data_IF_689563783920
#
_entry.id   IF_689563783920
#
_cell.length_a   1.000
_cell.length_b   1.000
_cell.length_c   1.000
_cell.angle_alpha   90.00
_cell.angle_beta   90.00
_cell.angle_gamma   90.00
#
_symmetry.space_group_name_H-M   'P 1'
#
loop_
_entity.id
_entity.type
_entity.pdbx_description
1 polymer ?
#
# COMPACT_ATOMS: atom_id res chain seq x y z
N UNK A 1 -52.47 -26.72 70.27
CA UNK A 1 -51.22 -25.92 69.80
C UNK A 1 -50.09 -26.14 69.43
N UNK A 2 -49.52 -26.26 67.98
CA UNK A 2 -48.32 -26.31 67.20
C UNK A 2 -48.38 -25.26 67.22
N UNK A 3 -46.48 -24.69 66.96
CA UNK A 3 -46.22 -23.74 66.83
C UNK A 3 -45.88 -23.80 64.88
N UNK A 4 -46.38 -23.25 64.11
CA UNK A 4 -45.97 -23.13 62.46
C UNK A 4 -44.48 -22.85 62.42
N UNK A 5 -43.73 -23.45 61.47
CA UNK A 5 -42.51 -22.52 61.34
C UNK A 5 -42.34 -22.37 60.03
N UNK A 6 -42.42 -20.78 59.65
CA UNK A 6 -42.53 -20.20 58.50
C UNK A 6 -41.07 -20.60 57.83
N UNK A 7 -40.68 -20.90 56.52
CA UNK A 7 -39.67 -21.31 55.96
C UNK A 7 -39.51 -19.90 55.51
N UNK A 8 -38.40 -19.73 55.37
CA UNK A 8 -38.20 -18.08 54.66
C UNK A 8 -37.29 -18.42 53.42
N UNK A 9 -37.84 -18.56 51.95
CA UNK A 9 -37.26 -18.30 50.86
C UNK A 9 -36.11 -17.64 50.66
N UNK A 10 -34.72 -18.19 50.62
CA UNK A 10 -33.87 -17.18 50.68
C UNK A 10 -33.77 -17.14 48.87
N UNK A 11 -33.83 -15.61 48.62
CA UNK A 11 -33.93 -15.68 46.99
C UNK A 11 -32.08 -15.61 46.77
N UNK A 12 -32.04 -16.23 45.27
CA UNK A 12 -31.10 -16.79 44.83
C UNK A 12 -30.45 -15.42 44.68
N UNK A 13 -31.11 -14.57 43.81
CA UNK A 13 -30.48 -12.82 43.40
C UNK A 13 -29.15 -12.34 44.46
N UNK A 14 -29.26 -12.63 45.57
CA UNK A 14 -27.93 -11.93 46.18
C UNK A 14 -26.55 -12.67 45.75
N UNK A 15 -26.72 -13.78 45.16
CA UNK A 15 -25.13 -14.07 45.13
C UNK A 15 -24.68 -14.01 43.70
N UNK A 16 -25.51 -13.77 42.86
CA UNK A 16 -25.04 -13.34 41.43
C UNK A 16 -24.46 -11.75 41.31
N UNK A 17 -24.86 -10.93 42.07
CA UNK A 17 -24.58 -9.57 42.46
C UNK A 17 -23.23 -9.58 43.30
N UNK A 18 -22.68 -10.52 44.20
CA UNK A 18 -21.19 -10.19 44.76
C UNK A 18 -20.45 -10.50 43.48
N UNK A 19 -20.52 -12.02 43.26
CA UNK A 19 -19.74 -12.19 42.07
C UNK A 19 -19.59 -11.09 40.57
N UNK A 20 -20.44 -10.33 40.26
CA UNK A 20 -20.44 -9.50 39.35
C UNK A 20 -19.23 -7.79 39.61
N UNK A 21 -19.64 -7.68 41.18
CA UNK A 21 -18.68 -6.62 42.05
C UNK A 21 -17.42 -6.88 41.65
N UNK A 22 -16.74 -8.31 41.58
CA UNK A 22 -15.35 -8.90 41.96
C UNK A 22 -14.68 -8.17 40.66
N UNK A 23 -15.41 -8.52 39.33
CA UNK A 23 -14.91 -8.78 38.13
C UNK A 23 -14.36 -7.24 37.46
N UNK A 24 -14.96 -5.98 38.12
CA UNK A 24 -14.36 -4.78 38.18
C UNK A 24 -13.05 -3.88 38.17
N UNK A 25 -12.77 -4.85 39.56
CA UNK A 25 -10.84 -4.51 39.34
C UNK A 25 -10.10 -5.52 38.31
N UNK A 26 -10.61 -6.26 37.75
CA UNK A 26 -9.77 -6.98 36.63
C UNK A 26 -9.05 -5.40 35.94
N UNK A 27 -7.77 -5.05 36.02
CA UNK A 27 -7.50 -4.05 35.03
C UNK A 27 -7.41 -4.39 33.80
N UNK A 28 -7.74 -3.21 33.08
CA UNK A 28 -7.62 -2.76 31.70
C UNK A 28 -6.19 -3.40 31.68
N UNK A 29 -5.90 -4.41 30.75
CA UNK A 29 -4.15 -4.77 30.17
C UNK A 29 -4.05 -3.60 28.94
N UNK A 30 -3.79 -2.81 29.17
CA UNK A 30 -3.97 -2.03 27.97
C UNK A 30 -2.86 -2.68 26.48
N UNK A 31 -2.71 -2.94 25.34
CA UNK A 31 -2.18 -3.53 24.26
C UNK A 31 -0.79 -2.91 24.96
N UNK A 32 0.13 -3.53 24.84
CA UNK A 32 1.67 -2.86 25.24
C UNK A 32 2.18 -2.44 23.95
N UNK A 33 3.08 -1.32 24.31
CA UNK A 33 3.63 -0.61 22.78
C UNK A 33 4.26 -1.21 22.43
N UNK A 34 4.47 -1.66 21.25
CA UNK A 34 5.71 -2.14 20.04
C UNK A 34 6.63 -1.47 20.31
N UNK A 35 8.11 -2.10 20.96
CA UNK A 35 9.21 -1.66 20.80
C UNK A 35 9.53 -1.26 19.36
N UNK A 36 10.49 0.25 19.17
CA UNK A 36 10.81 0.35 17.89
C UNK A 36 11.14 -0.78 17.50
N UNK A 37 11.01 -0.90 15.60
CA UNK A 37 11.76 -1.50 14.90
C UNK A 37 12.99 -1.63 14.23
N UNK A 38 14.16 -2.51 15.67
CA UNK A 38 15.21 -2.81 15.72
C UNK A 38 15.77 -1.32 15.44
N UNK A 39 16.71 -1.03 16.39
CA UNK A 39 17.41 0.02 16.48
C UNK A 39 18.94 -0.25 16.24
N UNK A 40 19.40 -1.32 15.23
CA UNK A 40 20.00 -1.35 14.69
C UNK A 40 20.79 -0.71 13.32
N UNK A 41 20.03 0.26 12.68
CA UNK A 41 20.37 0.93 11.92
C UNK A 41 21.14 2.48 12.36
N UNK A 42 22.16 2.71 12.61
CA UNK A 42 22.59 3.86 12.65
C UNK A 42 22.48 4.58 11.27
N UNK A 43 21.26 5.83 10.95
CA UNK A 43 21.03 6.42 10.28
C UNK A 43 21.85 7.74 9.93
N UNK A 44 22.63 7.77 8.75
CA UNK A 44 23.98 8.81 8.93
C UNK A 44 23.06 10.32 9.20
N UNK A 45 23.54 11.16 9.71
CA UNK A 45 23.43 12.51 10.14
C UNK A 45 23.47 13.24 9.31
N UNK A 46 24.05 13.07 8.13
CA UNK A 46 24.11 13.74 6.45
C UNK A 46 24.32 12.91 5.29
N UNK A 47 23.70 12.94 4.14
CA UNK A 47 24.08 12.36 2.84
C UNK A 47 25.75 12.42 2.38
N UNK A 48 26.74 10.88 1.78
CA UNK A 48 27.60 11.49 1.05
C UNK A 48 27.94 12.06 -0.04
N UNK A 49 26.53 12.62 -0.64
CA UNK A 49 26.62 13.23 -2.05
C UNK A 49 26.15 14.50 -1.54
N UNK A 50 25.79 15.06 -0.61
CA UNK A 50 25.19 16.16 -0.54
C UNK A 50 26.67 17.42 -0.28
N UNK A 51 26.29 18.12 -1.17
CA UNK A 51 27.54 19.39 -1.11
C UNK A 51 27.19 20.74 -0.04
N UNK A 52 25.83 20.46 0.53
CA UNK A 52 25.72 21.37 1.59
C UNK A 52 25.64 21.21 3.00
N UNK A 53 26.19 21.25 3.69
CA UNK A 53 26.84 21.54 5.30
C UNK A 53 25.18 21.03 5.83
N UNK A 54 25.19 20.33 6.51
CA UNK A 54 24.31 19.00 7.23
C UNK A 54 23.29 20.49 8.10
N UNK A 55 23.80 21.25 8.56
CA UNK A 55 23.23 22.76 9.69
C UNK A 55 22.34 23.45 8.87
N UNK A 56 22.17 23.61 7.70
CA UNK A 56 21.32 24.55 6.87
C UNK A 56 20.10 24.33 6.09
N UNK A 57 19.36 23.11 5.98
CA UNK A 57 18.40 22.80 5.04
C UNK A 57 17.70 21.92 5.52
N UNK A 58 16.40 22.98 5.85
CA UNK A 58 15.11 22.30 5.93
C UNK A 58 14.53 21.83 5.14
N UNK A 59 14.42 20.37 4.81
CA UNK A 59 13.75 19.79 3.97
C UNK A 59 12.77 20.49 3.29
N UNK A 60 12.25 19.75 2.37
CA UNK A 60 10.56 20.45 1.46
C UNK A 60 9.70 19.49 2.77
N UNK A 61 8.70 20.81 3.08
CA UNK A 61 7.96 20.14 3.30
C UNK A 61 6.68 19.18 2.74
N UNK A 62 5.63 18.29 3.65
CA UNK A 62 4.65 17.52 2.95
C UNK A 62 4.28 17.55 2.32
N UNK A 63 3.42 19.00 2.13
CA UNK A 63 2.82 19.93 1.17
C UNK A 63 3.31 20.20 0.04
N UNK A 64 4.79 20.43 0.11
CA UNK A 64 5.75 21.01 -0.97
C UNK A 64 5.71 19.58 -1.77
N UNK A 65 6.27 18.28 -0.84
CA UNK A 65 6.35 17.26 -1.70
C UNK A 65 5.08 16.74 -2.52
N UNK A 66 3.47 16.91 -2.01
CA UNK A 66 2.80 16.98 -2.42
C UNK A 66 2.90 16.97 -4.07
N UNK A 67 3.22 18.18 -4.52
CA UNK A 67 2.76 18.73 -5.63
C UNK A 67 4.05 19.33 -6.11
N UNK A 68 4.99 18.37 -5.75
CA UNK A 68 6.95 18.69 -6.37
C UNK A 68 6.69 18.76 -8.25
N UNK A 69 6.18 18.19 -8.67
CA UNK A 69 6.23 18.21 -10.21
C UNK A 69 5.34 19.68 -10.67
N UNK A 70 4.96 20.76 -9.95
CA UNK A 70 4.84 21.64 -10.35
C UNK A 70 5.92 22.54 -10.55
N UNK A 71 6.74 22.28 -9.85
CA UNK A 71 8.03 23.44 -9.62
C UNK A 71 8.62 23.23 -11.31
N UNK A 72 8.41 21.82 -12.53
CA UNK A 72 9.07 21.42 -13.79
C UNK A 72 8.11 23.13 -14.45
N UNK A 73 7.54 23.65 -14.16
CA UNK A 73 6.83 24.71 -14.80
C UNK A 73 5.70 24.21 -16.06
N UNK A 74 5.43 22.85 -16.41
CA UNK A 74 4.47 22.59 -17.27
C UNK A 74 3.33 22.91 -17.07
N UNK A 75 2.17 23.19 -18.10
CA UNK A 75 0.67 23.21 -17.31
C UNK A 75 0.39 22.16 -18.16
N UNK A 76 0.85 21.56 -19.04
CA UNK A 76 0.96 20.19 -19.51
C UNK A 76 0.70 18.80 -18.82
N UNK A 77 1.66 18.77 -18.45
CA UNK A 77 1.89 18.13 -17.03
C UNK A 77 1.96 18.19 -15.86
N UNK A 78 0.97 19.56 -15.36
CA UNK A 78 -0.05 19.46 -14.75
C UNK A 78 -1.31 19.15 -14.57
N UNK A 79 -1.84 19.31 -15.75
CA UNK A 79 -3.25 18.51 -16.26
C UNK A 79 -2.81 17.11 -16.48
N UNK A 80 -1.91 16.26 -17.19
CA UNK A 80 -1.45 14.93 -17.15
C UNK A 80 -1.79 14.13 -15.91
N UNK A 81 -0.92 14.89 -15.09
CA UNK A 81 -0.76 14.09 -13.48
C UNK A 81 -1.86 14.46 -12.61
N UNK A 82 -2.70 15.39 -13.04
CA UNK A 82 -4.17 15.22 -12.74
C UNK A 82 -4.94 14.13 -12.99
N UNK A 83 -4.99 13.90 -14.16
CA UNK A 83 -5.77 12.76 -14.94
C UNK A 83 -5.04 11.54 -14.23
N UNK A 84 -3.73 11.25 -14.19
CA UNK A 84 -3.42 10.12 -13.53
C UNK A 84 -3.85 9.97 -12.23
N UNK A 85 -3.43 11.27 -11.65
CA UNK A 85 -4.44 10.75 -9.87
C UNK A 85 -5.34 10.60 -9.64
N UNK A 86 -6.63 11.18 -10.94
CA UNK A 86 -8.15 11.14 -10.73
C UNK A 86 -8.81 9.71 -11.39
N UNK A 87 -8.00 8.85 -12.71
CA UNK A 87 -8.72 7.89 -13.44
C UNK A 87 -7.86 6.58 -12.95
N UNK A 88 -6.56 6.87 -12.37
CA UNK A 88 -5.85 5.33 -12.27
C UNK A 88 -5.91 4.15 -11.95
N UNK A 89 -6.20 3.09 -12.59
CA UNK A 89 -7.17 1.50 -11.58
C UNK A 89 -5.92 1.14 -10.62
N UNK A 90 -4.99 1.32 -10.64
CA UNK A 90 -3.92 0.65 -9.74
C UNK A 90 -4.17 1.75 -8.48
N UNK A 91 -4.79 3.45 -8.40
CA UNK A 91 -5.22 3.92 -7.34
C UNK A 91 -6.20 3.20 -6.80
N UNK A 92 -7.47 2.91 -7.71
CA UNK A 92 -8.49 2.38 -7.32
C UNK A 92 -8.14 1.17 -6.84
N UNK A 93 -7.76 0.17 -7.23
CA UNK A 93 -6.96 -1.11 -6.30
C UNK A 93 -6.34 -0.50 -4.83
N UNK A 94 -5.80 0.22 -5.13
CA UNK A 94 -5.00 0.60 -3.59
C UNK A 94 -6.29 1.05 -2.53
N UNK A 95 -7.15 1.97 -3.16
CA UNK A 95 -8.11 2.59 -2.63
C UNK A 95 -9.08 1.60 -2.05
N UNK A 96 -8.88 0.58 -2.81
CA UNK A 96 -9.89 -0.98 -2.48
C UNK A 96 -9.82 -1.69 -1.13
N UNK A 97 -7.81 -1.45 -1.22
CA UNK A 97 -7.36 -2.66 -0.37
C UNK A 97 -7.54 -1.57 1.16
N UNK A 98 -7.27 -0.54 0.96
CA UNK A 98 -7.36 0.41 2.34
C UNK A 98 -8.86 0.01 2.44
N UNK A 99 -10.37 0.00 1.66
CA UNK A 99 -11.47 -0.86 2.16
C UNK A 99 -11.60 -1.68 2.57
N UNK A 100 -10.70 -2.60 2.26
CA UNK A 100 -10.94 -4.31 2.59
C UNK A 100 -10.43 -4.26 3.95
N UNK A 101 -8.97 -3.32 4.13
CA UNK A 101 -8.38 -3.55 6.01
C UNK A 101 -9.79 -2.71 6.82
N UNK A 102 -10.09 -1.89 6.41
CA UNK A 102 -10.86 -1.33 7.13
C UNK A 102 -12.20 -2.36 7.79
N UNK A 103 -12.72 -2.90 6.52
CA UNK A 103 -13.80 -4.04 7.30
C UNK A 103 -12.84 -5.08 7.57
N UNK A 104 -12.07 -5.67 7.54
CA UNK A 104 -11.39 -6.56 8.57
C UNK A 104 -10.86 -6.24 9.59
N UNK A 105 -10.62 -5.00 10.10
CA UNK A 105 -10.68 -4.11 11.02
C UNK A 105 -11.93 -3.93 12.08
N UNK A 106 -13.02 -4.02 11.50
CA UNK A 106 -14.70 -3.93 11.66
C UNK A 106 -14.56 -5.73 12.18
N UNK A 107 -14.06 -6.66 11.59
CA UNK A 107 -14.40 -7.68 12.06
C UNK A 107 -13.60 -8.06 12.98
N UNK A 108 -12.49 -7.61 13.56
CA UNK A 108 -11.59 -7.93 14.75
C UNK A 108 -12.38 -7.24 15.76
N UNK A 109 -12.69 -5.80 15.20
CA UNK A 109 -13.61 -5.01 16.72
C UNK A 109 -14.99 -5.67 16.93
N UNK A 110 -15.05 -6.27 15.71
CA UNK A 110 -16.62 -7.15 16.47
C UNK A 110 -16.59 -8.25 17.24
N UNK A 111 -15.71 -9.23 17.07
CA UNK A 111 -15.35 -10.12 17.87
C UNK A 111 -14.86 -9.57 19.82
N UNK A 112 -15.12 -8.26 20.12
CA UNK A 112 -14.96 -8.01 21.22
C UNK A 112 -16.58 -7.92 21.66
N UNK A 113 -17.32 -7.52 20.74
CA UNK A 113 -18.66 -7.33 21.53
C UNK A 113 -19.33 -9.22 22.02
N UNK A 114 -20.48 -9.53 21.95
CA UNK A 114 -21.59 -10.42 21.42
C UNK A 114 -21.88 -10.60 20.42
N UNK A 115 -22.25 -11.75 19.99
CA UNK A 115 -22.79 -12.72 19.12
C UNK A 115 -24.12 -12.74 19.42
N UNK A 116 -25.42 -12.52 18.69
CA UNK A 116 -26.89 -13.10 18.54
C UNK A 116 -27.33 -13.43 17.71
N UNK A 117 -27.71 -14.80 17.48
CA UNK A 117 -28.43 -15.79 16.44
C UNK A 117 -29.76 -16.34 16.88
N UNK A 118 -30.49 -16.77 16.07
CA UNK A 118 -32.20 -17.08 16.15
C UNK A 118 -31.64 -18.71 15.46
N UNK A 119 -32.52 -19.36 15.59
CA UNK A 119 -32.45 -21.00 15.03
C UNK A 119 -33.97 -21.27 15.28
N UNK A 120 -34.53 -22.00 14.05
CA UNK A 120 -35.83 -22.49 13.97
C UNK A 120 -35.11 -24.11 13.46
N UNK A 121 -35.66 -24.69 14.31
CA UNK A 121 -35.40 -26.19 13.65
C UNK A 121 -37.23 -26.69 13.78
N UNK A 122 -36.50 -27.91 12.60
CA UNK A 122 -37.88 -28.96 13.07
C UNK A 122 -37.57 -30.75 12.54
N UNK A 123 -37.95 -30.99 13.63
CA UNK A 123 -37.52 -32.60 13.52
C UNK A 123 -38.50 -33.85 13.68
N UNK A 124 -38.41 -34.31 12.75
CA UNK A 124 -39.22 -35.39 12.54
C UNK A 124 -38.30 -37.08 13.06
N UNK A 125 -38.60 -37.65 14.36
CA UNK A 125 -37.98 -38.78 14.39
C UNK A 125 -39.04 -39.80 14.31
N UNK A 126 -38.83 -41.06 13.27
CA UNK A 126 -39.41 -42.31 13.41
C UNK A 126 -38.24 -43.61 13.88
N UNK A 127 -39.09 -43.97 14.48
CA UNK A 127 -38.39 -45.44 15.19
C UNK A 127 -38.61 -46.42 14.08
N UNK A 128 -37.61 -47.49 13.47
CA UNK A 128 -37.86 -47.68 12.48
C UNK A 128 -38.01 -49.53 12.98
N UNK A 129 -38.56 -49.80 14.18
CA UNK A 129 -39.28 -50.85 14.99
C UNK A 129 -40.22 -51.18 14.55
N UNK A 130 -41.09 -52.62 14.93
CA UNK A 130 -42.35 -52.85 15.14
C UNK A 130 -43.75 -51.96 15.79
N UNK A 131 -43.26 -50.91 16.38
CA UNK A 131 -43.90 -49.55 17.13
C UNK A 131 -43.42 -48.81 16.94
N UNK A 132 -43.37 -48.34 15.53
CA UNK A 132 -42.27 -47.16 15.04
C UNK A 132 -43.24 -45.97 15.42
N UNK A 133 -43.20 -45.20 16.33
CA UNK A 133 -43.66 -43.53 16.92
C UNK A 133 -42.84 -42.84 16.57
N UNK A 134 -43.76 -42.33 15.56
CA UNK A 134 -42.96 -40.75 14.83
C UNK A 134 -43.10 -39.61 16.08
N UNK A 135 -42.18 -39.12 16.30
CA UNK A 135 -42.43 -37.65 17.11
C UNK A 135 -41.78 -36.23 16.25
N UNK A 136 -42.88 -35.89 16.52
CA UNK A 136 -42.43 -34.19 15.84
C UNK A 136 -41.98 -33.61 16.91
N UNK A 137 -41.01 -32.22 16.31
CA UNK A 137 -40.32 -31.56 17.61
C UNK A 137 -40.11 -30.48 16.87
N UNK A 138 -40.55 -29.04 17.03
CA UNK A 138 -40.23 -28.02 16.85
C UNK A 138 -39.58 -27.13 17.91
N UNK A 139 -38.25 -26.41 17.64
CA UNK A 139 -37.71 -25.97 18.41
C UNK A 139 -36.90 -24.32 17.73
N UNK A 140 -37.34 -23.29 18.83
CA UNK A 140 -37.06 -21.97 18.33
C UNK A 140 -36.05 -21.62 19.40
N UNK A 141 -34.92 -20.95 19.14
CA UNK A 141 -34.15 -20.19 20.25
C UNK A 141 -33.31 -19.12 20.09
N UNK A 142 -33.18 -18.56 20.62
CA UNK A 142 -32.73 -16.83 20.69
C UNK A 142 -30.83 -17.01 21.88
N UNK A 143 -29.94 -17.51 20.73
CA UNK A 143 -29.05 -17.80 21.49
C UNK A 143 -27.95 -16.27 21.30
N UNK A 144 -27.81 -16.09 23.11
CA UNK A 144 -25.77 -14.84 22.64
C UNK A 144 -24.80 -15.57 23.29
N UNK A 145 -23.97 -15.16 22.91
CA UNK A 145 -22.96 -15.74 22.97
C UNK A 145 -21.31 -14.55 23.05
N UNK A 146 -20.52 -14.13 24.37
CA UNK A 146 -19.95 -13.29 24.21
C UNK A 146 -18.68 -13.92 25.51
N UNK A 147 -17.70 -13.76 24.81
CA UNK A 147 -16.09 -14.01 25.29
C UNK A 147 -15.23 -12.85 25.77
N UNK A 148 -15.38 -12.84 27.21
CA UNK A 148 -14.79 -11.50 27.73
C UNK A 148 -12.48 -11.76 27.72
N UNK A 149 -12.68 -10.56 26.99
CA UNK A 149 -11.13 -10.60 26.94
C UNK A 149 -10.34 -9.95 28.38
N UNK A 150 -10.36 -11.18 28.99
CA UNK A 150 -9.22 -10.30 29.93
C UNK A 150 -7.75 -10.79 29.84
N UNK A 151 -7.17 -11.43 28.59
CA UNK A 151 -5.85 -11.59 28.55
C UNK A 151 -5.56 -10.81 27.20
N UNK A 152 -6.30 -10.01 26.18
CA UNK A 152 -6.39 -9.18 25.60
C UNK A 152 -6.07 -9.59 24.09
N UNK A 153 -5.88 -10.96 24.00
CA UNK A 153 -6.07 -11.69 22.41
C UNK A 153 -7.02 -11.04 21.72
N UNK A 154 -8.39 -10.50 21.37
CA UNK A 154 -9.14 -9.97 21.11
C UNK A 154 -8.34 -8.60 20.60
N UNK A 155 -8.13 -7.72 21.86
CA UNK A 155 -7.56 -6.45 21.72
C UNK A 155 -6.34 -6.49 20.82
N UNK A 156 -5.74 -7.17 20.90
CA UNK A 156 -4.24 -7.54 20.16
C UNK A 156 -4.31 -7.91 18.62
N UNK A 157 -5.71 -8.74 18.44
CA UNK A 157 -6.33 -8.71 17.39
C UNK A 157 -6.94 -7.75 16.20
N UNK A 158 -7.41 -6.84 17.31
CA UNK A 158 -7.98 -5.57 16.95
C UNK A 158 -6.64 -4.52 16.53
N UNK A 159 -5.60 -4.39 17.33
CA UNK A 159 -4.21 -3.65 17.06
C UNK A 159 -3.52 -3.65 16.07
N UNK A 160 -3.53 -5.62 15.44
CA UNK A 160 -2.60 -5.75 14.38
C UNK A 160 -3.64 -5.78 13.09
N UNK A 161 -5.17 -5.64 13.29
CA UNK A 161 -6.10 -4.86 12.43
C UNK A 161 -6.05 -3.53 12.18
N UNK A 162 -5.63 -2.90 12.96
CA UNK A 162 -5.30 -1.45 12.99
C UNK A 162 -4.25 -1.03 12.34
N UNK A 163 -3.30 -1.40 12.50
CA UNK A 163 -1.74 -1.54 12.05
C UNK A 163 -1.60 -1.95 10.53
N UNK A 164 -2.82 -2.94 10.18
CA UNK A 164 -2.67 -3.40 8.95
C UNK A 164 -3.28 -2.32 7.87
N UNK A 165 -3.88 -1.77 8.11
CA UNK A 165 -5.46 -0.37 7.93
C UNK A 165 -4.16 0.49 7.76
N UNK A 166 -3.35 1.18 8.88
CA UNK A 166 -2.17 1.97 8.38
C UNK A 166 -1.50 1.51 7.53
N UNK A 167 -1.14 0.27 7.10
CA UNK A 167 -0.10 0.10 6.31
C UNK A 167 -0.74 0.40 4.91
N UNK A 168 -2.19 -0.05 4.97
CA UNK A 168 -2.48 0.12 3.55
C UNK A 168 -2.90 1.47 3.40
N UNK A 169 -2.81 2.38 4.08
CA UNK A 169 -3.00 3.98 3.84
C UNK A 169 -2.05 3.90 3.41
N UNK A 170 -0.73 3.89 4.40
CA UNK A 170 0.37 4.20 3.53
C UNK A 170 1.26 3.71 1.89
N UNK A 171 1.08 2.76 2.12
CA UNK A 171 0.87 1.89 0.53
C UNK A 171 -0.13 2.37 -0.20
N UNK A 172 -1.41 2.88 -0.42
CA UNK A 172 -1.89 4.06 -0.68
C UNK A 172 -0.68 5.41 -1.51
N UNK A 173 -0.56 5.63 -0.40
CA UNK A 173 0.42 6.80 -1.07
C UNK A 173 2.19 6.31 -1.73
N UNK A 174 2.87 5.47 -1.25
CA UNK A 174 3.62 5.06 -1.62
C UNK A 174 2.80 5.01 -3.44
N UNK A 175 1.75 4.03 -4.20
CA UNK A 175 1.26 3.84 -5.27
C UNK A 175 1.36 5.70 -5.66
N UNK A 176 0.84 6.41 -5.17
CA UNK A 176 0.68 7.72 -5.58
C UNK A 176 1.85 8.28 -6.11
N UNK A 177 2.76 8.45 -5.11
CA UNK A 177 4.21 8.91 -5.43
C UNK A 177 4.84 8.11 -6.84
N UNK A 178 4.70 6.66 -6.71
CA UNK A 178 5.35 6.09 -7.60
C UNK A 178 4.64 6.89 -9.41
N UNK A 179 3.49 6.30 -9.35
CA UNK A 179 2.64 6.74 -10.20
C UNK A 179 2.62 8.50 -11.16
N UNK A 180 2.82 9.08 -9.72
CA UNK A 180 3.58 10.63 -10.05
C UNK A 180 4.79 10.35 -10.97
N UNK A 181 6.05 9.73 -10.06
CA UNK A 181 7.04 9.79 -10.36
C UNK A 181 7.39 9.31 -12.23
N UNK A 182 6.48 8.15 -12.46
CA UNK A 182 6.05 7.63 -13.45
C UNK A 182 5.93 8.20 -14.83
N UNK A 183 4.69 8.92 -14.38
CA UNK A 183 4.00 10.20 -15.39
C UNK A 183 5.10 11.34 -15.62
N UNK A 184 6.02 11.83 -15.25
CA UNK A 184 6.87 12.53 -14.88
C UNK A 184 8.02 12.20 -15.70
N UNK A 185 8.20 11.03 -15.53
CA UNK A 185 9.21 10.91 -16.37
C UNK A 185 8.79 10.16 -18.09
N UNK A 186 8.27 9.56 -18.15
CA UNK A 186 7.50 9.27 -19.40
C UNK A 186 6.80 10.19 -20.45
N UNK A 187 6.37 11.25 -19.46
CA UNK A 187 6.57 12.85 -20.23
C UNK A 187 7.91 13.54 -20.70
N UNK A 188 8.18 13.35 -19.85
CA UNK A 188 9.98 13.97 -20.04
C UNK A 188 10.70 13.24 -21.30
N UNK A 189 10.60 12.18 -21.27
CA UNK A 189 10.84 10.79 -22.16
C UNK A 189 10.35 11.52 -23.64
N UNK A 190 9.12 11.62 -23.86
CA UNK A 190 8.36 12.00 -25.26
C UNK A 190 8.99 13.44 -24.97
N UNK A 191 9.02 14.33 -24.21
CA UNK A 191 9.72 15.92 -25.07
C UNK A 191 11.03 15.55 -25.64
N UNK A 192 11.38 15.00 -24.88
CA UNK A 192 13.29 14.20 -25.31
C UNK A 192 13.24 13.60 -26.81
N UNK A 193 12.38 13.24 -26.98
CA UNK A 193 12.31 12.24 -28.19
C UNK A 193 11.34 13.28 -29.18
N UNK A 194 10.57 14.36 -28.84
CA UNK A 194 10.10 15.33 -29.77
C UNK A 194 11.71 16.41 -30.02
N UNK A 195 11.74 16.46 -29.17
CA UNK A 195 13.17 17.52 -29.62
C UNK A 195 14.26 16.88 -30.24
N UNK A 196 14.51 15.35 -30.04
CA UNK A 196 15.40 14.73 -30.74
C UNK A 196 14.88 14.06 -32.48
N UNK A 197 13.45 14.21 -32.63
CA UNK A 197 12.87 14.75 -34.18
C UNK A 197 13.58 15.83 -34.88
N UNK A 198 13.00 17.06 -33.93
CA UNK A 198 13.68 18.16 -34.66
C UNK A 198 15.02 18.59 -35.06
N UNK A 199 15.43 18.03 -34.15
CA UNK A 199 16.91 17.84 -34.23
C UNK A 199 17.88 16.97 -35.86
N UNK A 200 16.98 15.91 -35.63
CA UNK A 200 17.00 14.60 -36.51
C UNK A 200 16.55 15.50 -37.97
N UNK A 201 15.11 15.93 -38.16
CA UNK A 201 14.95 16.83 -39.46
C UNK A 201 15.65 17.70 -39.70
N UNK A 202 16.62 19.07 -39.11
CA UNK A 202 17.81 19.61 -39.71
C UNK A 202 18.83 18.90 -40.45
N UNK A 203 19.01 17.44 -39.32
CA UNK A 203 20.21 17.03 -40.43
C UNK A 203 19.92 16.09 -41.36
N UNK A 204 18.74 15.53 -41.53
CA UNK A 204 18.45 15.03 -42.67
C UNK A 204 18.86 16.10 -43.80
N UNK A 205 18.20 17.39 -43.77
CA UNK A 205 18.08 18.23 -44.78
C UNK A 205 19.43 18.90 -45.27
N UNK A 206 20.11 18.85 -44.09
CA UNK A 206 22.22 19.29 -44.36
C UNK A 206 22.23 18.11 -44.74
N UNK A 207 21.75 16.96 -44.43
CA UNK A 207 22.63 15.63 -45.03
C UNK A 207 22.48 15.26 -46.56
N UNK A 208 21.03 15.84 -46.99
CA UNK A 208 20.86 15.81 -48.36
C UNK A 208 21.23 16.86 -49.17
N UNK A 209 21.10 18.28 -48.38
CA UNK A 209 21.91 19.20 -49.55
C UNK A 209 23.44 19.00 -50.14
N UNK A 210 24.06 18.37 -48.61
CA UNK A 210 25.46 17.83 -48.88
C UNK A 210 25.71 16.38 -49.80
N UNK A 211 24.83 15.81 -50.03
CA UNK A 211 24.52 14.68 -51.34
C UNK A 211 24.49 14.79 -52.41
N UNK A 212 23.75 15.55 -52.81
CA UNK A 212 23.31 16.36 -53.81
C UNK A 212 23.78 17.29 -54.03
N UNK A 213 24.68 17.87 -53.64
CA UNK A 213 26.17 18.54 -53.55
C UNK A 213 27.27 17.86 -54.35
N UNK A 214 27.25 16.92 -53.23
CA UNK A 214 28.36 15.53 -54.22
C UNK A 214 28.20 14.78 -54.98
N UNK A 215 26.94 14.86 -55.63
CA UNK A 215 26.54 14.01 -56.27
C UNK A 215 26.73 14.78 -58.00
N UNK A 216 26.59 16.19 -57.93
CA UNK A 216 26.74 17.19 -59.00
C UNK A 216 28.17 17.34 -59.50
N UNK A 217 29.17 16.98 -57.95
CA UNK A 217 30.22 17.31 -58.15
C UNK A 217 30.87 16.20 -58.76
N UNK A 218 30.59 14.75 -58.70
CA UNK A 218 31.00 13.62 -59.13
C UNK A 218 30.67 13.64 -60.47
N UNK A 219 28.96 13.80 -60.81
CA UNK A 219 28.98 14.47 -62.65
C UNK A 219 29.56 15.19 -63.04
N UNK A 220 30.19 16.14 -62.58
CA UNK A 220 31.36 17.27 -63.13
C UNK A 220 32.92 16.80 -63.26
N UNK A 221 33.44 15.32 -62.60
CA UNK A 221 34.25 14.93 -62.33
C UNK A 221 35.34 15.89 -61.74
N UNK A 222 34.61 16.49 -60.33
CA UNK A 222 35.45 17.15 -59.45
C UNK A 222 35.26 16.58 -58.10
N UNK A 223 34.45 15.62 -57.96
CA UNK A 223 34.83 14.55 -57.03
C UNK A 223 35.11 12.88 -57.64
N UNK A 224 34.91 12.37 -56.05
CA UNK A 224 35.15 10.67 -56.40
C UNK A 224 33.89 10.05 -56.17
N UNK A 225 33.77 8.93 -56.96
CA UNK A 225 32.10 7.89 -57.12
C UNK A 225 32.65 7.80 -55.07
N UNK A 226 33.75 7.86 -54.56
CA UNK A 226 33.87 7.53 -53.36
C UNK A 226 33.56 8.24 -52.40
N UNK A 227 33.56 9.31 -52.79
CA UNK A 227 33.21 10.53 -52.21
C UNK A 227 31.55 10.36 -51.88
N UNK A 228 31.06 10.44 -53.09
CA UNK A 228 29.37 10.51 -53.39
C UNK A 228 28.83 9.60 -52.79
N UNK A 229 29.86 7.90 -52.42
CA UNK A 229 28.93 6.71 -51.92
C UNK A 229 29.36 7.38 -50.32
N UNK A 230 30.05 7.67 -50.00
CA UNK A 230 29.86 8.18 -48.59
C UNK A 230 29.12 8.99 -48.09
N UNK A 231 28.87 9.79 -48.75
CA UNK A 231 27.79 11.24 -48.86
C UNK A 231 26.49 10.21 -48.94
N UNK A 232 26.30 9.33 -49.60
CA UNK A 232 24.84 8.89 -49.36
C UNK A 232 24.47 7.80 -48.67
N UNK A 233 26.33 7.22 -48.35
CA UNK A 233 26.02 6.22 -46.70
C UNK A 233 25.28 7.37 -45.64
N UNK A 234 26.51 8.45 -45.24
CA UNK A 234 25.71 9.53 -44.24
C UNK A 234 24.18 9.69 -44.25
N UNK A 235 23.32 10.18 -45.13
CA UNK A 235 22.63 10.64 -44.98
C UNK A 235 21.44 9.36 -45.29
N UNK A 236 21.58 8.19 -45.57
CA UNK A 236 20.83 6.76 -45.08
C UNK A 236 20.85 6.44 -43.57
N UNK A 237 22.77 6.75 -42.62
CA UNK A 237 22.26 6.24 -41.74
C UNK A 237 20.97 7.52 -41.19
N UNK A 238 21.29 8.95 -41.24
CA UNK A 238 20.80 9.70 -40.52
C UNK A 238 19.58 9.51 -40.53
N UNK A 239 18.97 9.41 -41.94
CA UNK A 239 17.56 8.65 -42.17
C UNK A 239 16.98 7.89 -41.27
N UNK A 240 18.03 6.60 -41.11
CA UNK A 240 17.67 5.09 -40.20
C UNK A 240 17.05 6.06 -39.02
N UNK A 241 17.50 6.75 -38.05
CA UNK A 241 17.34 6.77 -36.59
C UNK A 241 16.44 7.55 -36.73
N UNK A 242 15.44 8.27 -37.58
CA UNK A 242 14.38 9.15 -37.51
C UNK A 242 13.24 8.04 -37.05
N UNK A 243 13.01 6.81 -37.34
CA UNK A 243 11.41 5.65 -37.47
C UNK A 243 12.08 5.05 -36.19
N UNK A 244 13.24 4.82 -35.39
CA UNK A 244 13.51 4.63 -34.50
C UNK A 244 13.73 5.48 -32.78
N UNK A 245 13.76 7.00 -33.56
CA UNK A 245 13.15 7.90 -32.50
C UNK A 245 11.56 7.99 -32.28
N UNK A 246 10.86 7.76 -33.59
CA UNK A 246 9.83 8.33 -33.80
C UNK A 246 8.92 6.84 -32.71
N UNK A 247 9.59 5.85 -32.65
CA UNK A 247 8.84 4.69 -31.84
C UNK A 247 8.86 4.94 -30.42
N UNK A 248 10.14 5.34 -30.04
CA UNK A 248 10.63 5.86 -28.56
C UNK A 248 9.33 6.89 -27.92
N UNK A 249 9.10 7.56 -29.13
CA UNK A 249 7.82 8.65 -28.82
C UNK A 249 6.78 8.08 -28.55
N UNK A 250 6.66 7.34 -29.61
CA UNK A 250 5.32 6.26 -29.55
C UNK A 250 5.16 5.39 -28.54
N UNK A 251 6.19 4.81 -28.14
CA UNK A 251 6.31 4.21 -26.61
C UNK A 251 5.78 5.15 -25.45
N UNK A 252 6.39 6.09 -25.44
CA UNK A 252 5.94 6.76 -24.56
C UNK A 252 4.43 7.43 -24.16
N UNK A 253 4.30 7.97 -25.40
CA UNK A 253 3.01 8.29 -25.34
C UNK A 253 2.02 7.71 -25.08
N UNK A 254 2.10 5.77 -25.61
CA UNK A 254 1.33 4.73 -25.10
C UNK A 254 1.72 4.26 -23.76
N UNK A 255 2.91 4.83 -23.25
CA UNK A 255 2.86 4.81 -21.16
C UNK A 255 2.20 5.81 -20.37
N UNK A 256 2.22 7.13 -21.28
CA UNK A 256 1.17 7.98 -20.53
C UNK A 256 -0.18 7.57 -20.81
N UNK A 257 -0.59 7.01 -21.82
CA UNK A 257 -2.38 6.41 -21.89
C UNK A 257 -2.44 5.00 -21.07
N UNK A 258 -1.75 4.24 -20.81
CA UNK A 258 -1.79 3.47 -19.52
C UNK A 258 -1.70 3.70 -18.17
N UNK A 259 -0.79 4.77 -18.28
CA UNK A 259 -0.65 5.18 -16.52
C UNK A 259 -2.27 6.59 -16.40
N UNK A 260 -2.28 6.94 -17.44
CA UNK A 260 -4.00 7.92 -17.30
C UNK A 260 -4.97 6.77 -16.99
N UNK A 261 -4.83 5.47 -17.64
CA UNK A 261 -6.02 3.93 -17.73
C UNK A 261 -6.96 4.53 -18.90
N UNK A 262 -6.41 5.29 -19.39
CA UNK A 262 -7.27 5.64 -21.10
C UNK A 262 -6.92 4.64 -22.21
N UNK A 263 -7.89 4.89 -23.11
CA UNK A 263 -7.40 4.03 -24.35
C UNK A 263 -6.19 4.76 -25.14
N UNK A 264 -5.17 3.99 -25.90
CA UNK A 264 -4.47 4.41 -26.71
C UNK A 264 -4.67 5.40 -27.61
N UNK A 265 -4.19 6.74 -28.01
CA UNK A 265 -4.62 7.77 -28.34
C UNK A 265 -5.35 9.06 -27.93
N UNK A 266 -6.12 8.67 -26.43
CA UNK A 266 -6.85 9.32 -25.67
C UNK A 266 -5.99 10.77 -25.22
N UNK A 267 -5.07 10.47 -24.90
CA UNK A 267 -4.22 12.18 -24.71
C UNK A 267 -3.56 12.39 -25.74
N UNK A 268 -3.57 12.43 -26.80
CA UNK A 268 -3.10 12.64 -28.13
C UNK A 268 -3.51 14.32 -28.26
N UNK A 269 -5.12 14.99 -27.98
CA UNK A 269 -4.85 16.05 -28.26
C UNK A 269 -4.25 16.93 -27.20
N UNK A 270 -4.33 16.18 -25.91
CA UNK A 270 -3.66 17.38 -24.92
C UNK A 270 -2.12 16.96 -24.97
N UNK A 271 -1.06 16.06 -25.73
CA UNK A 271 0.05 16.41 -25.66
C UNK A 271 0.54 16.92 -26.56
N UNK A 272 -0.35 16.85 -28.15
CA UNK A 272 -0.12 18.51 -29.00
C UNK A 272 -0.10 20.04 -28.26
N UNK A 273 -0.61 19.80 -27.24
CA UNK A 273 -0.40 21.35 -27.02
C UNK A 273 1.00 21.91 -26.72
N UNK A 274 1.25 22.77 -27.49
CA UNK A 274 2.59 23.64 -27.21
C UNK A 274 2.62 23.53 -25.77
N UNK A 275 4.18 22.83 -25.62
CA UNK A 275 4.81 22.93 -24.06
C UNK A 275 6.04 23.81 -24.03
N UNK A 276 6.57 23.99 -23.18
CA UNK A 276 8.20 25.38 -23.07
C UNK A 276 8.90 24.26 -23.78
N UNK A 277 8.97 22.95 -23.94
CA UNK A 277 9.60 22.09 -24.13
C UNK A 277 9.84 20.76 -23.03
N UNK A 278 11.53 20.67 -22.75
CA UNK A 278 11.51 19.69 -21.80
C UNK A 278 11.85 20.98 -20.73
N UNK A 279 10.59 19.43 -19.85
CA UNK A 279 10.72 20.29 -18.15
C UNK A 279 12.28 20.03 -17.85
N UNK A 280 12.13 21.35 -17.25
CA UNK A 280 13.40 21.83 -16.48
C UNK A 280 13.17 21.41 -15.28
N UNK A 281 14.62 21.20 -14.35
CA UNK A 281 14.68 21.31 -13.11
C UNK A 281 14.72 22.19 -12.03
N UNK A 282 14.02 22.41 -11.11
CA UNK A 282 14.79 23.33 -10.42
C UNK A 282 16.16 23.98 -10.04
N UNK A 283 16.77 24.72 -10.20
CA UNK A 283 17.94 25.63 -9.97
C UNK A 283 18.53 24.78 -8.75
N UNK A 284 18.00 24.47 -7.57
CA UNK A 284 18.64 23.58 -6.77
C UNK A 284 17.40 22.74 -5.82
N UNK A 285 17.98 21.74 -5.56
CA UNK A 285 17.08 19.85 -4.87
C UNK A 285 17.07 20.22 -3.61
N UNK A 286 16.58 20.73 -2.77
CA UNK A 286 16.82 20.33 -1.27
C UNK A 286 16.44 19.24 -0.69
N UNK A 287 17.63 18.88 -0.05
CA UNK A 287 17.09 17.51 0.27
C UNK A 287 17.01 17.41 1.99
N UNK A 288 16.73 16.89 2.70
CA UNK A 288 16.51 17.42 4.12
C UNK A 288 17.72 16.09 4.38
N UNK A 289 17.82 16.05 6.21
CA UNK A 289 18.98 15.09 6.55
C UNK A 289 17.98 13.62 6.18
N UNK A 290 18.96 12.73 6.08
CA UNK A 290 18.73 11.30 6.24
C UNK A 290 17.09 10.97 6.76
N UNK A 291 17.66 11.00 8.77
CA UNK A 291 16.76 10.43 9.44
C UNK A 291 14.65 11.38 8.99
N UNK A 292 14.90 12.74 8.49
CA UNK A 292 13.66 13.32 7.96
C UNK A 292 13.21 12.69 7.05
N UNK A 293 13.79 12.70 5.98
CA UNK A 293 13.32 11.87 4.40
C UNK A 293 12.36 10.63 4.77
N UNK A 294 13.50 9.68 5.59
CA UNK A 294 13.20 8.70 5.83
C UNK A 294 11.83 8.55 6.76
N UNK A 295 11.27 9.22 7.46
CA UNK A 295 10.17 9.49 8.11
C UNK A 295 9.02 9.89 7.29
N UNK A 296 9.15 10.79 6.25
CA UNK A 296 8.24 11.17 5.12
C UNK A 296 7.61 10.12 4.43
N UNK A 297 8.97 9.54 3.92
CA UNK A 297 8.74 7.71 3.01
C UNK A 297 7.53 7.11 3.61
N UNK A 298 6.14 6.82 2.15
CA UNK A 298 5.45 6.03 2.74
C UNK A 298 5.53 4.66 2.75
N UNK A 299 6.52 4.00 1.89
CA UNK A 299 7.13 2.81 1.74
C UNK A 299 7.86 2.10 3.04
N UNK A 300 8.57 3.17 3.78
CA UNK A 300 8.69 2.88 5.10
C UNK A 300 8.06 2.87 6.30
N UNK A 301 7.34 3.95 6.24
CA UNK A 301 5.89 3.84 7.24
C UNK A 301 5.15 2.87 7.10
N UNK A 302 4.53 2.43 5.79
CA UNK A 302 3.83 0.97 5.76
C UNK A 302 4.86 0.03 6.23
N UNK A 303 6.55 -0.44 6.02
CA UNK A 303 6.81 -1.61 6.97
C UNK A 303 6.66 -1.21 8.20
N UNK A 304 6.95 -0.09 9.06
CA UNK A 304 6.94 0.01 10.28
C UNK A 304 5.55 -0.32 10.82
N UNK A 305 4.36 0.24 10.19
CA UNK A 305 2.83 -0.29 10.56
C UNK A 305 2.74 -2.32 10.33
N UNK A 306 3.93 -2.78 9.06
CA UNK A 306 3.12 -3.99 9.78
C UNK A 306 4.30 -4.78 10.21
N UNK A 307 5.43 -4.19 10.92
CA UNK A 307 6.12 -4.87 11.71
C UNK A 307 5.35 -4.65 13.32
N UNK A 308 4.26 -3.26 13.42
CA UNK A 308 3.65 -3.21 14.48
C UNK A 308 2.47 -4.18 14.61
N UNK A 309 1.97 -4.44 13.51
CA UNK A 309 0.91 -5.66 13.00
C UNK A 309 1.52 -7.00 13.69
N UNK A 310 2.87 -7.24 12.97
CA UNK A 310 3.38 -8.66 13.21
C UNK A 310 3.68 -8.68 14.97
N UNK A 311 3.73 -7.56 15.75
CA UNK A 311 4.22 -8.08 17.05
C UNK A 311 2.96 -7.80 17.78
N UNK A 312 1.81 -7.13 17.35
CA UNK A 312 0.47 -7.33 18.06
C UNK A 312 -0.20 -8.68 17.81
N UNK A 313 0.20 -9.42 16.30
CA UNK A 313 -0.33 -10.81 16.32
C UNK A 313 0.37 -11.65 17.35
N UNK A 314 1.80 -11.49 17.60
CA UNK A 314 2.39 -12.52 18.67
C UNK A 314 1.76 -12.22 19.82
N UNK A 315 1.44 -10.88 20.22
CA UNK A 315 0.50 -10.56 21.58
C UNK A 315 -0.25 -11.76 21.55
N UNK A 316 -1.50 -12.03 20.47
CA UNK A 316 -2.39 -12.55 20.84
C UNK A 316 -2.05 -14.11 20.45
N UNK A 317 -1.30 -14.35 20.12
CA UNK A 317 -0.99 -15.93 19.81
C UNK A 317 -0.44 -16.37 21.44
N UNK A 318 0.18 -15.25 22.08
CA UNK A 318 0.60 -15.25 23.38
C UNK A 318 -0.04 -15.83 24.74
N UNK A 319 -1.39 -14.88 24.46
CA UNK A 319 -2.60 -14.54 25.06
C UNK A 319 -3.25 -15.83 25.17
N UNK A 320 -2.95 -16.57 23.79
CA UNK A 320 -3.85 -17.70 24.10
C UNK A 320 -3.41 -18.99 25.17
N UNK A 321 -2.07 -18.46 25.27
CA UNK A 321 -1.78 -19.74 26.63
C UNK A 321 -2.93 -19.88 27.93
N UNK A 322 -3.32 -18.80 27.92
CA UNK A 322 -4.24 -18.03 29.36
C UNK A 322 -5.91 -18.58 28.92
N UNK A 323 -6.33 -18.67 30.44
CA UNK A 323 -7.46 -19.17 30.07
C UNK A 323 -8.83 -18.54 29.48
N UNK A 324 -9.67 -18.83 28.92
CA UNK A 324 -10.89 -17.82 28.48
C UNK A 324 -12.18 -17.95 29.21
N UNK A 325 -13.06 -16.91 29.10
CA UNK A 325 -13.97 -16.82 30.31
C UNK A 325 -15.42 -16.56 29.40
N UNK A 326 -15.84 -17.22 29.14
CA UNK A 326 -17.30 -17.31 28.01
C UNK A 326 -19.08 -16.98 28.77
N UNK A 327 -19.36 -16.31 28.29
CA UNK A 327 -20.84 -16.49 28.91
C UNK A 327 -21.88 -16.49 27.41
N UNK A 328 -22.73 -17.33 27.74
CA UNK A 328 -23.55 -17.56 26.91
C UNK A 328 -24.90 -17.56 27.39
N UNK A 329 -26.01 -17.10 27.09
CA UNK A 329 -27.54 -17.40 27.12
C UNK A 329 -28.13 -17.75 26.23
N UNK A 330 -29.47 -18.69 26.44
CA UNK A 330 -30.44 -18.39 25.23
C UNK A 330 -31.46 -18.55 26.10
N UNK A 331 -32.99 -18.34 24.96
CA UNK A 331 -34.06 -18.29 25.27
C UNK A 331 -34.56 -19.23 24.31
N UNK A 332 -35.46 -20.14 24.82
CA UNK A 332 -35.83 -21.73 23.62
C UNK A 332 -37.10 -22.05 23.89
N UNK A 333 -37.88 -22.15 23.03
CA UNK A 333 -39.38 -22.70 22.82
C UNK A 333 -39.25 -23.62 22.59
N UNK A 334 -39.75 -24.96 22.62
CA UNK A 334 -39.65 -26.51 22.22
C UNK A 334 -41.13 -26.69 22.22
N UNK A 335 -42.09 -27.41 21.16
CA UNK A 335 -43.13 -28.02 21.28
C UNK A 335 -43.18 -29.05 20.34
N UNK A 336 -44.02 -29.94 19.87
CA UNK A 336 -44.68 -31.36 19.11
C UNK A 336 -45.44 -30.34 17.82
N UNK A 337 -45.54 -28.99 18.06
CA UNK A 337 -45.87 -28.39 16.92
C UNK A 337 -45.86 -27.05 17.25
N UNK A 338 -45.87 -26.38 15.83
CA UNK A 338 -45.75 -24.81 15.49
C UNK A 338 -46.18 -23.65 16.02
N UNK A 339 -47.90 -24.43 15.94
CA UNK A 339 -49.11 -23.96 16.97
C UNK A 339 -48.68 -23.39 18.26
N UNK A 340 -48.39 -24.50 18.87
CA UNK A 340 -47.65 -24.74 20.67
C UNK A 340 -46.21 -24.00 21.29
N UNK A 341 -45.82 -23.35 19.61
CA UNK A 341 -43.89 -23.21 20.09
C UNK A 341 -44.12 -21.88 20.75
N UNK A 342 -45.06 -20.77 20.63
CA UNK A 342 -44.94 -19.94 21.50
C UNK A 342 -45.60 -19.50 22.84
N UNK A 343 -46.29 -20.81 23.03
CA UNK A 343 -47.26 -20.64 24.77
C UNK A 343 -46.22 -20.73 25.75
N UNK A 344 -46.58 -20.29 26.87
CA UNK A 344 -45.39 -19.76 27.64
C UNK A 344 -44.72 -20.23 28.35
N UNK A 345 -45.52 -22.39 28.38
CA UNK A 345 -44.74 -23.03 28.99
C UNK A 345 -43.58 -23.65 28.47
N UNK A 346 -43.67 -23.82 26.90
CA UNK A 346 -42.95 -24.13 26.08
C UNK A 346 -41.82 -23.34 26.14
N UNK A 347 -41.78 -22.29 26.67
CA UNK A 347 -40.14 -21.03 26.83
C UNK A 347 -39.39 -21.42 28.02
N UNK A 348 -38.33 -21.42 28.13
CA UNK A 348 -37.35 -21.11 29.16
C UNK A 348 -36.13 -20.63 29.04
N UNK A 349 -35.34 -20.26 29.23
CA UNK A 349 -34.53 -19.29 29.69
C UNK A 349 -33.23 -20.05 30.03
N UNK A 350 -31.71 -19.98 29.33
CA UNK A 350 -30.67 -20.82 30.45
C UNK A 350 -29.89 -19.11 30.05
N UNK A 351 -28.93 -19.30 30.99
CA UNK A 351 -27.37 -18.45 31.31
C UNK A 351 -26.17 -19.52 32.02
N UNK A 352 -25.14 -19.77 31.21
CA UNK A 352 -24.24 -20.36 31.57
C UNK A 352 -22.81 -19.32 31.32
N UNK A 353 -22.04 -20.10 32.67
CA UNK A 353 -20.72 -18.92 32.49
C UNK A 353 -19.58 -20.24 32.55
N UNK A 354 -18.40 -20.16 32.38
CA UNK A 354 -17.60 -21.09 32.25
C UNK A 354 -16.18 -20.27 31.70
N UNK A 355 -15.29 -20.93 32.88
CA UNK A 355 -13.99 -20.97 32.57
C UNK A 355 -13.06 -21.90 31.60
N UNK A 356 -12.46 -21.85 30.22
CA UNK A 356 -11.87 -23.04 29.80
C UNK A 356 -10.12 -22.72 29.37
N UNK A 357 -9.87 -23.46 30.14
CA UNK A 357 -8.07 -23.45 29.99
C UNK A 357 -7.33 -24.51 29.17
N UNK A 358 -6.57 -24.22 28.44
CA UNK A 358 -5.65 -25.27 27.88
C UNK A 358 -4.84 -25.97 28.62
N UNK A 359 -4.69 -27.38 28.82
CA UNK A 359 -3.91 -27.90 30.11
C UNK A 359 -2.82 -28.83 29.07
N UNK A 360 -3.00 -29.54 27.93
CA UNK A 360 -2.19 -29.89 27.06
C UNK A 360 -2.90 -29.90 25.32
N UNK A 361 -2.18 -29.25 24.79
CA UNK A 361 -1.93 -28.91 23.15
C UNK A 361 -1.16 -29.87 22.50
N UNK A 362 -0.98 -30.72 22.93
CA UNK A 362 0.49 -31.59 21.73
C UNK A 362 1.62 -30.59 21.27
N UNK A 363 1.54 -29.73 21.90
CA UNK A 363 3.13 -28.16 21.56
C UNK A 363 1.92 -27.07 20.57
N UNK A 364 0.59 -27.35 20.00
CA UNK A 364 -0.04 -26.31 19.04
C UNK A 364 0.26 -24.69 19.73
N UNK A 365 0.07 -24.38 20.67
CA UNK A 365 -0.09 -23.07 21.16
C UNK A 365 1.41 -22.43 21.24
N UNK A 366 2.25 -23.67 21.78
CA UNK A 366 3.49 -22.95 21.92
C UNK A 366 4.29 -22.94 20.15
N UNK A 367 3.84 -23.81 19.14
CA UNK A 367 4.46 -24.01 18.07
C UNK A 367 3.72 -22.83 17.34
N UNK A 368 2.47 -22.38 17.08
CA UNK A 368 1.42 -20.90 17.03
C UNK A 368 2.42 -20.05 17.57
N UNK A 369 3.03 -19.49 18.68
CA UNK A 369 3.97 -18.47 18.97
C UNK A 369 5.08 -18.61 18.36
N UNK A 370 5.97 -20.03 18.03
CA UNK A 370 7.51 -19.80 17.33
C UNK A 370 6.94 -19.06 16.21
N UNK A 371 5.84 -19.39 15.26
CA UNK A 371 5.60 -18.83 14.18
C UNK A 371 5.02 -17.64 14.27
N UNK A 372 4.54 -16.99 15.46
CA UNK A 372 4.28 -15.46 15.14
C UNK A 372 5.82 -14.68 15.62
N UNK A 373 6.48 -15.19 16.57
CA UNK A 373 7.97 -14.78 16.83
C UNK A 373 8.78 -14.70 15.03
N UNK A 374 8.70 -15.97 14.48
CA UNK A 374 9.84 -15.58 13.29
C UNK A 374 9.05 -14.40 12.43
N UNK A 375 7.36 -14.65 12.52
CA UNK A 375 7.17 -13.50 11.49
C UNK A 375 7.14 -11.90 11.91
N UNK A 376 7.25 -12.19 13.11
CA UNK A 376 7.96 -10.85 13.76
C UNK A 376 9.26 -10.39 13.30
N UNK A 377 9.84 -11.51 13.62
CA UNK A 377 11.51 -11.12 12.99
C UNK A 377 11.69 -10.78 11.48
N UNK A 378 10.88 -12.09 10.79
CA UNK A 378 10.93 -11.25 9.11
C UNK A 378 10.07 -9.92 8.71
N UNK A 379 9.38 -9.27 9.67
CA UNK A 379 8.84 -8.04 9.61
C UNK A 379 9.71 -6.96 9.91
N UNK A 380 10.51 -7.50 10.71
CA UNK A 380 11.65 -6.40 11.52
C UNK A 380 12.96 -6.70 10.53
N UNK A 381 13.39 -7.03 9.74
CA UNK A 381 14.77 -7.73 8.90
C UNK A 381 13.57 -7.09 6.93
N UNK A 382 12.46 -7.28 7.43
CA UNK A 382 11.59 -6.46 6.05
C UNK A 382 12.20 -4.46 6.30
N UNK A 383 11.90 -4.48 7.49
CA UNK A 383 11.71 -2.95 7.86
C UNK A 383 12.84 -2.08 7.50
N UNK A 384 14.33 -2.98 8.28
CA UNK A 384 15.67 -2.52 8.10
C UNK A 384 15.95 -2.30 6.32
N UNK A 385 15.66 -3.41 5.35
CA UNK A 385 16.11 -3.38 4.13
C UNK A 385 15.37 -2.23 3.68
N UNK A 386 14.03 -2.26 4.13
CA UNK A 386 13.31 -1.13 3.10
C UNK A 386 13.75 0.44 3.99
N UNK A 387 14.47 0.44 4.44
CA UNK A 387 15.13 1.45 5.27
C UNK A 387 16.35 1.56 4.73
N UNK A 388 17.07 0.45 4.29
CA UNK A 388 18.75 0.58 3.79
C UNK A 388 18.10 0.31 1.92
N UNK A 389 17.48 -0.16 1.75
CA UNK A 389 16.93 0.75 0.31
C UNK A 389 16.76 1.94 -0.03
N UNK A 390 16.20 2.49 1.26
CA UNK A 390 15.53 3.81 0.78
C UNK A 390 16.33 4.70 0.97
N UNK A 391 17.70 4.44 1.70
CA UNK A 391 18.89 5.41 1.77
C UNK A 391 19.75 5.18 0.37
N UNK A 392 20.19 3.98 -0.02
CA UNK A 392 20.18 3.98 -1.04
C UNK A 392 20.14 4.74 -2.74
N UNK A 393 18.46 4.36 -2.45
CA UNK A 393 17.99 5.07 -3.67
C UNK A 393 18.05 6.46 -3.49
N UNK A 394 18.07 7.51 -2.35
CA UNK A 394 18.36 8.99 -1.92
C UNK A 394 20.13 8.94 -3.05
N UNK A 395 20.47 8.82 -2.43
CA UNK A 395 21.90 8.39 -2.73
C UNK A 395 22.58 8.42 -3.66
N UNK A 396 22.07 6.94 -4.29
CA UNK A 396 21.77 6.97 -5.93
C UNK A 396 21.37 8.19 -6.44
N UNK A 397 20.25 8.99 -6.16
CA UNK A 397 19.33 9.85 -7.27
C UNK A 397 20.40 11.53 -7.00
N UNK A 398 20.54 11.71 -5.91
CA UNK A 398 21.75 12.97 -5.57
C UNK A 398 23.03 12.49 -6.22
N UNK A 399 23.79 11.35 -6.49
CA UNK A 399 25.09 11.37 -7.52
C UNK A 399 24.90 11.33 -8.84
N UNK A 400 23.77 11.30 -9.18
CA UNK A 400 23.19 10.98 -10.96
C UNK A 400 22.59 12.47 -11.04
N UNK A 401 22.52 12.85 -10.07
CA UNK A 401 22.12 14.51 -10.52
C UNK A 401 23.19 15.26 -10.65
N UNK A 402 24.19 15.40 -9.45
CA UNK A 402 25.30 15.96 -9.40
C UNK A 402 26.58 15.72 -10.81
N UNK A 403 26.44 14.25 -11.52
CA UNK A 403 26.63 13.70 -12.65
C UNK A 403 26.01 14.27 -13.60
N UNK A 404 25.02 14.64 -13.72
CA UNK A 404 24.40 15.03 -14.94
C UNK A 404 24.58 16.86 -14.88
N UNK A 405 24.87 17.53 -13.91
CA UNK A 405 25.16 18.74 -13.96
C UNK A 405 26.45 19.17 -14.95
N UNK A 406 27.40 18.24 -13.57
CA UNK A 406 28.82 18.03 -14.34
C UNK A 406 28.94 17.78 -15.79
N UNK A 407 27.94 16.91 -16.53
CA UNK A 407 28.25 16.57 -18.42
C UNK A 407 27.34 17.43 -18.68
N UNK A 408 26.38 18.06 -18.16
CA UNK A 408 25.85 19.59 -18.69
C UNK A 408 27.03 20.48 -19.43
N UNK A 409 27.58 20.88 -18.10
CA UNK A 409 28.35 22.22 -18.39
C UNK A 409 29.54 21.59 -19.52
N UNK A 410 30.05 20.23 -19.45
CA UNK A 410 31.19 19.87 -20.25
C UNK A 410 30.54 19.90 -21.88
N UNK A 411 28.76 19.40 -22.24
CA UNK A 411 28.44 19.47 -23.37
C UNK A 411 28.13 20.66 -24.18
N UNK A 412 27.67 22.12 -22.98
CA UNK A 412 27.71 23.30 -23.28
C UNK A 412 28.74 23.77 -23.88
N UNK A 413 29.99 23.63 -23.08
CA UNK A 413 31.45 24.14 -23.58
C UNK A 413 31.59 23.61 -25.15
N UNK A 414 31.52 22.11 -25.24
CA UNK A 414 31.59 21.30 -26.10
C UNK A 414 30.51 22.05 -27.69
N UNK A 415 28.93 22.21 -27.38
CA UNK A 415 28.62 22.71 -28.23
C UNK A 415 28.90 24.64 -28.84
N UNK A 416 29.52 24.94 -27.72
CA UNK A 416 30.30 26.33 -27.85
C UNK A 416 31.32 26.21 -28.89
N UNK A 417 32.09 25.61 -28.76
CA UNK A 417 32.89 24.66 -29.65
C UNK A 417 32.84 24.84 -30.96
N UNK A 418 31.85 23.71 -31.22
CA UNK A 418 31.28 23.37 -32.24
C UNK A 418 30.26 24.31 -33.16
N UNK A 419 29.92 25.25 -32.62
CA UNK A 419 29.50 26.57 -33.31
C UNK A 419 30.51 27.45 -33.95
N UNK A 420 31.40 27.88 -32.86
CA UNK A 420 32.41 28.64 -33.91
C UNK A 420 33.14 28.24 -34.67
N UNK A 421 33.68 26.58 -34.79
CA UNK A 421 34.09 25.97 -35.68
C UNK A 421 33.04 25.79 -37.08
N UNK A 422 31.86 26.09 -36.89
CA UNK A 422 31.00 25.71 -38.25
C UNK A 422 31.00 27.36 -38.56
N UNK A 423 31.25 28.81 -37.99
CA UNK A 423 31.18 30.00 -38.29
C UNK A 423 32.52 30.12 -39.05
N UNK A 424 33.57 29.28 -38.69
CA UNK A 424 34.67 29.56 -39.96
C UNK A 424 35.05 28.75 -40.90
N UNK A 425 34.34 27.78 -41.09
CA UNK A 425 33.96 27.04 -41.95
C UNK A 425 33.23 27.51 -43.13
#
# INVERSE_FOLDING_TARGET
>A
MKPGVTKRRRSPVGFAVVLLAGLSGAGCSSVATPPPPNDAIEVPASWNESRESADAVQGPTAEELAVWWRQLGDPVLDELVERVITGNVDLETAAARVAEARARRGLAKSELGPSISANLNSVRSEALGDDGIARDSVSASLDVAWEADLFGAKRYSLAAGQADLEAEIENLRAVRVSLIAETVLAYTDLRVAEARLRVLESNVSSREETSQLTDWREQAGLASRLEANQARSSLGQVRAERPATDQIATEARLRLDLLASEVPGALDELLATPAPGIPAPPESVSVGIPAATLRQRPDVRSSARQFEAAWARLGAAEAGKYPTFGISGSLDAQSDSLANLFDLDAVFANLVSGLTAPIFESGRIRDNIAVRDAQLEQAALNYQSTVLGALAEVERALSSFRTAEERIVELEDAVGAAAEAAELA
#
